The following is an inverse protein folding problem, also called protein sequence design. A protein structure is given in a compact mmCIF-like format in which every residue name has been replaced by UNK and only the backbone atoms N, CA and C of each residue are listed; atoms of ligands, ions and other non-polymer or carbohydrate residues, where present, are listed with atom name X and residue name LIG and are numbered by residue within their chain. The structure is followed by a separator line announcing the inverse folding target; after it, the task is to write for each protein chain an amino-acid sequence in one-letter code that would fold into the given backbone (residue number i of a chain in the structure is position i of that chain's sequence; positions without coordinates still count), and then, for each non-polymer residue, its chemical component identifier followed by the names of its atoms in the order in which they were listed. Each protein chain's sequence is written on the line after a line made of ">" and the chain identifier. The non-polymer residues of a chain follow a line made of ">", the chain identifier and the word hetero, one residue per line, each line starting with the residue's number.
data_IF_856951919640
#
_entry.id   IF_856951919640
#
_cell.length_a   1.000
_cell.length_b   1.000
_cell.length_c   1.000
_cell.angle_alpha   90.00
_cell.angle_beta   90.00
_cell.angle_gamma   90.00
#
_symmetry.space_group_name_H-M   'P 1'
#
loop_
_entity.id
_entity.type
_entity.pdbx_description
1 polymer ?
#
# COMPACT_ATOMS: atom_id res chain seq x y z
N UNK A 1 -20.02 -2.09 -6.11
CA UNK A 1 -19.82 -2.79 -4.51
C UNK A 1 -19.45 -1.67 -4.48
N UNK A 2 -19.68 -1.47 -3.05
CA UNK A 2 -18.54 -0.25 -2.06
C UNK A 2 -18.19 -0.66 -0.98
N UNK A 3 -17.31 0.56 -0.56
CA UNK A 3 -16.17 -0.06 0.65
C UNK A 3 -16.38 0.66 1.91
N UNK A 4 -16.26 0.02 2.75
CA UNK A 4 -16.22 0.80 3.92
C UNK A 4 -14.85 0.77 5.27
N UNK A 5 -14.13 1.92 5.63
CA UNK A 5 -13.32 1.56 6.59
C UNK A 5 -14.06 1.27 8.00
N UNK A 6 -13.44 -0.03 8.70
CA UNK A 6 -13.65 -0.07 10.05
C UNK A 6 -12.56 -0.83 10.82
N UNK A 7 -12.08 -0.60 11.74
CA UNK A 7 -10.72 -1.29 12.40
C UNK A 7 -9.49 -1.47 11.29
N UNK A 8 -9.15 -0.79 10.71
CA UNK A 8 -8.06 -0.29 10.05
C UNK A 8 -7.97 -2.04 8.66
N UNK A 9 -9.67 -1.84 8.69
CA UNK A 9 -9.59 -3.22 7.44
C UNK A 9 -10.55 -2.20 6.57
N UNK A 10 -10.83 -3.03 5.51
CA UNK A 10 -12.03 -2.40 4.28
C UNK A 10 -13.00 -3.31 4.58
N UNK A 11 -13.89 -3.06 4.33
CA UNK A 11 -15.19 -4.14 4.15
C UNK A 11 -15.66 -3.79 3.05
N UNK A 12 -16.09 -4.73 2.46
CA UNK A 12 -16.42 -4.75 0.55
C UNK A 12 -17.97 -5.30 0.83
N UNK A 13 -19.14 -4.43 0.64
CA UNK A 13 -20.71 -4.89 0.36
C UNK A 13 -20.72 -5.34 -1.26
N UNK A 14 -21.68 -5.88 -1.16
CA UNK A 14 -22.50 -6.33 -2.55
C UNK A 14 -21.48 -7.05 -3.52
N UNK A 15 -20.47 -7.55 -3.52
CA UNK A 15 -18.94 -7.88 -4.16
C UNK A 15 -19.40 -9.11 -4.74
N UNK A 16 -19.76 -9.68 -4.44
CA UNK A 16 -20.87 -11.20 -5.41
C UNK A 16 -19.76 -11.29 -6.75
N UNK A 17 -20.33 -10.06 -7.90
CA UNK A 17 -19.92 -10.39 -8.73
C UNK A 17 -18.00 -10.17 -9.08
N UNK A 18 -17.08 -9.63 -7.80
CA UNK A 18 -16.24 -9.85 -7.64
C UNK A 18 -15.47 -10.70 -6.81
N UNK A 19 -16.27 -11.86 -6.18
CA UNK A 19 -16.13 -12.44 -5.31
C UNK A 19 -14.59 -13.27 -5.91
N UNK A 20 -14.20 -13.90 -6.70
CA UNK A 20 -13.12 -14.58 -7.13
C UNK A 20 -11.63 -13.83 -7.05
N UNK A 21 -11.96 -12.69 -7.57
CA UNK A 21 -10.44 -11.42 -6.89
C UNK A 21 -10.58 -10.93 -6.34
N UNK A 22 -11.63 -10.61 -5.06
CA UNK A 22 -11.34 -10.82 -4.19
C UNK A 22 -10.80 -12.15 -2.75
N UNK A 23 -10.71 -13.67 -3.85
CA UNK A 23 -9.81 -14.53 -3.01
C UNK A 23 -9.28 -14.24 -3.07
N UNK A 24 -8.27 -13.60 -4.44
CA UNK A 24 -6.96 -13.39 -4.15
C UNK A 24 -6.05 -12.31 -3.91
N UNK A 25 -6.95 -11.38 -3.45
CA UNK A 25 -6.69 -10.68 -2.41
C UNK A 25 -5.91 -11.03 -0.98
N UNK A 26 -4.64 -10.55 -0.14
CA UNK A 26 -3.80 -11.17 0.56
C UNK A 26 -4.81 -10.27 2.10
N UNK A 27 -4.68 -11.40 2.80
CA UNK A 27 -5.17 -11.23 4.05
C UNK A 27 -7.04 -11.04 4.28
N UNK A 28 -7.37 -11.52 3.19
CA UNK A 28 -9.19 -11.27 2.82
C UNK A 28 -9.73 -11.97 4.68
N UNK A 29 -10.65 -11.91 4.68
CA UNK A 29 -11.56 -12.13 5.54
C UNK A 29 -13.49 -12.30 5.56
N UNK A 30 -13.95 -13.33 5.61
CA UNK A 30 -15.23 -13.15 5.11
C UNK A 30 -16.00 -13.12 6.41
N UNK A 31 -16.63 -11.99 6.46
CA UNK A 31 -17.51 -12.33 7.60
C UNK A 31 -19.41 -12.18 7.20
N UNK A 32 -19.87 -13.61 7.82
CA UNK A 32 -20.89 -13.93 7.41
C UNK A 32 -22.29 -13.75 8.09
N UNK A 33 -21.89 -12.47 9.21
CA UNK A 33 -23.02 -11.72 10.03
C UNK A 33 -23.20 -10.45 9.34
N UNK A 34 -21.77 -9.95 8.66
CA UNK A 34 -22.21 -8.42 7.53
C UNK A 34 -22.80 -8.96 6.76
N UNK A 35 -22.41 -10.41 5.78
CA UNK A 35 -22.45 -10.74 4.40
C UNK A 35 -21.46 -10.07 3.47
N UNK A 36 -20.20 -10.12 4.07
CA UNK A 36 -19.08 -9.02 3.82
C UNK A 36 -18.06 -9.34 3.49
N UNK A 37 -17.39 -9.21 2.66
CA UNK A 37 -15.50 -9.13 2.63
C UNK A 37 -14.74 -8.71 3.75
N UNK A 38 -13.85 -8.71 4.00
CA UNK A 38 -13.33 -7.69 4.48
C UNK A 38 -11.46 -7.69 3.77
N UNK A 39 -11.29 -6.56 3.88
CA UNK A 39 -9.13 -7.03 3.20
C UNK A 39 -8.80 -5.75 4.23
N UNK A 40 -7.11 -6.05 4.67
CA UNK A 40 -6.36 -5.28 5.26
C UNK A 40 -6.22 -3.91 4.69
N UNK A 41 -5.89 -2.39 5.02
CA UNK A 41 -5.82 -1.41 4.48
C UNK A 41 -4.51 -1.09 3.72
N UNK A 42 -4.03 -1.75 2.75
CA UNK A 42 -2.94 -1.66 2.33
C UNK A 42 -2.88 -0.96 0.79
N UNK A 43 -1.75 -0.54 0.11
CA UNK A 43 -1.82 0.41 -1.31
C UNK A 43 -2.34 -0.61 -2.03
N UNK A 44 -1.65 -2.45 -1.93
CA UNK A 44 -1.97 -2.80 -3.47
C UNK A 44 -3.25 -3.58 -3.19
N UNK A 45 -4.10 -3.48 -2.28
CA UNK A 45 -5.50 -4.22 -1.82
C UNK A 45 -6.58 -3.01 -2.49
N UNK A 46 -6.12 -1.25 -2.59
CA UNK A 46 -6.71 -0.41 -2.46
C UNK A 46 -6.78 -0.07 -4.17
N UNK A 47 -5.11 -0.26 -4.46
CA UNK A 47 -5.27 -0.37 -5.98
C UNK A 47 -5.97 -1.48 -6.68
N UNK A 48 -6.31 -2.35 -6.32
CA UNK A 48 -6.88 -3.95 -6.27
C UNK A 48 -8.65 -3.03 -6.59
N UNK A 49 -8.84 -2.70 -5.83
CA UNK A 49 -10.19 -1.99 -5.73
C UNK A 49 -10.63 -1.33 -5.94
N UNK A 50 -9.67 -0.49 -6.49
CA UNK A 50 -9.92 0.72 -7.45
C UNK A 50 -10.19 0.00 -8.83
N UNK A 51 -9.45 -0.36 -9.55
CA UNK A 51 -9.34 -1.39 -10.70
C UNK A 51 -10.88 -2.20 -10.82
N UNK A 52 -11.08 -2.64 -9.53
CA UNK A 52 -12.46 -3.33 -9.85
C UNK A 52 -13.86 -2.41 -9.96
N UNK A 53 -13.39 -1.39 -9.71
CA UNK A 53 -14.65 -0.44 -9.73
C UNK A 53 -15.14 -0.37 -8.43
N UNK A 54 -14.56 -0.80 -7.58
CA UNK A 54 -14.96 -0.02 -5.95
C UNK A 54 -15.53 0.95 -5.75
N UNK A 55 -16.57 1.33 -5.35
CA UNK A 55 -17.08 2.93 -4.93
C UNK A 55 -16.13 2.90 -3.44
N UNK A 56 -15.37 4.08 -3.06
CA UNK A 56 -14.78 3.97 -1.44
C UNK A 56 -15.57 5.18 -1.27
N UNK A 57 -15.31 5.19 0.07
CA UNK A 57 -15.90 6.20 0.91
C UNK A 57 -14.93 7.22 0.99
N UNK A 58 -14.93 8.91 1.35
CA UNK A 58 -14.52 9.31 1.03
C UNK A 58 -12.98 9.73 1.86
N UNK A 59 -13.45 8.97 3.00
CA UNK A 59 -12.58 8.38 4.33
C UNK A 59 -11.19 7.94 3.72
N UNK A 60 -11.89 6.95 3.16
CA UNK A 60 -10.72 5.78 2.55
C UNK A 60 -9.69 6.48 0.65
N UNK A 61 -10.86 7.58 0.43
CA UNK A 61 -10.15 8.35 -0.51
C UNK A 61 -9.05 8.75 0.00
N UNK A 62 -9.18 9.83 0.94
CA UNK A 62 -8.17 10.81 1.47
C UNK A 62 -7.41 9.82 2.25
N UNK A 63 -7.56 8.72 2.81
CA UNK A 63 -6.61 7.88 3.21
C UNK A 63 -5.70 7.47 2.28
N UNK A 64 -6.15 7.04 0.81
CA UNK A 64 -5.20 6.50 -0.04
C UNK A 64 -4.57 7.58 -0.69
N UNK A 65 -4.83 8.54 -0.54
CA UNK A 65 -3.82 9.91 -0.86
C UNK A 65 -3.02 10.17 -0.08
N UNK A 66 -3.10 9.94 0.83
CA UNK A 66 -1.85 10.10 2.33
C UNK A 66 -0.96 9.18 1.87
N UNK A 67 -1.55 7.91 1.75
CA UNK A 67 -0.54 6.63 1.90
C UNK A 67 0.44 6.90 0.16
N UNK A 68 -0.32 7.17 -0.97
CA UNK A 68 0.17 7.32 -1.92
C UNK A 68 0.77 8.67 -2.01
N UNK A 69 1.22 9.44 -1.10
CA UNK A 69 1.90 10.89 -0.89
C UNK A 69 3.09 10.19 -0.22
N UNK A 70 2.64 9.29 0.67
CA UNK A 70 3.85 8.44 1.44
C UNK A 70 5.05 7.89 0.22
N UNK A 71 4.50 7.36 -0.61
CA UNK A 71 4.83 6.83 -1.86
C UNK A 71 4.80 7.77 -3.23
N UNK A 72 5.61 9.07 -2.66
CA UNK A 72 5.52 9.91 -3.57
C UNK A 72 6.54 9.38 -4.42
N UNK A 73 6.45 9.94 -5.72
CA UNK A 73 8.00 9.52 -6.73
C UNK A 73 8.21 10.43 -6.65
N UNK A 74 8.93 10.85 -5.00
CA UNK A 74 10.19 12.14 -5.37
C UNK A 74 11.31 11.25 -5.19
N UNK A 75 12.46 12.20 -6.56
CA UNK A 75 13.67 11.68 -6.17
C UNK A 75 14.14 10.75 -4.85
N UNK A 76 14.23 9.24 -5.18
CA UNK A 76 14.83 8.72 -3.61
C UNK A 76 16.45 9.04 -3.46
N UNK A 77 16.02 9.56 -2.55
CA UNK A 77 17.79 10.12 -2.26
C UNK A 77 18.25 8.84 -1.55
N UNK A 78 19.48 8.50 -1.26
CA UNK A 78 20.41 7.48 -0.22
C UNK A 78 20.37 7.64 0.89
N UNK A 79 19.77 7.24 1.89
CA UNK A 79 19.81 7.43 3.19
C UNK A 79 21.65 7.56 4.13
N UNK A 80 22.32 6.95 3.19
CA UNK A 80 23.49 7.26 3.43
C UNK A 80 24.71 7.43 2.34
N UNK A 81 25.27 8.24 1.72
CA UNK A 81 26.32 8.30 0.76
C UNK A 81 26.63 7.26 0.29
N UNK A 82 26.40 6.89 -1.35
CA UNK A 82 26.23 5.73 -2.28
C UNK A 82 28.04 5.93 -1.90
N UNK A 83 28.41 4.22 -2.13
CA UNK A 83 30.12 3.92 -2.39
C UNK A 83 30.11 3.71 -3.98
N UNK A 84 29.26 4.51 -5.00
CA UNK A 84 29.75 4.33 -6.18
C UNK A 84 30.05 6.30 -6.50
N UNK A 85 30.64 6.47 -7.98
CA UNK A 85 31.17 7.44 -8.36
C UNK A 85 29.96 8.12 -9.38
N UNK A 86 28.67 7.01 -10.47
CA UNK A 86 28.26 7.21 -10.81
C UNK A 86 26.57 7.67 -10.25
N UNK A 87 25.91 8.22 -11.05
CA UNK A 87 23.88 8.43 -10.39
C UNK A 87 23.81 7.10 -10.58
N UNK A 88 23.19 6.77 -9.28
CA UNK A 88 22.66 5.54 -8.88
C UNK A 88 21.08 5.77 -9.77
N UNK A 89 20.75 4.67 -10.66
CA UNK A 89 19.39 4.16 -10.65
C UNK A 89 18.18 4.11 -9.46
N UNK A 90 16.97 5.11 -9.66
CA UNK A 90 16.51 4.98 -8.50
C UNK A 90 15.62 3.51 -7.95
N UNK A 91 15.88 2.00 -8.57
CA UNK A 91 15.65 1.03 -7.81
C UNK A 91 17.07 0.92 -6.99
N UNK A 92 17.74 1.14 -7.23
CA UNK A 92 19.35 0.97 -6.91
C UNK A 92 19.66 1.29 -5.31
N UNK A 93 19.12 2.70 -5.30
CA UNK A 93 18.81 3.90 -4.04
C UNK A 93 17.89 3.28 -2.90
N UNK A 94 16.78 2.75 -3.59
CA UNK A 94 15.83 2.06 -3.00
C UNK A 94 16.08 0.63 -1.94
N UNK A 95 16.98 -0.39 -3.07
CA UNK A 95 17.44 -1.21 -2.81
C UNK A 95 18.89 -1.09 -1.45
N UNK A 96 19.70 -0.12 -1.75
CA UNK A 96 20.33 0.54 -0.85
C UNK A 96 19.86 0.87 0.80
N UNK A 97 18.82 2.10 0.82
CA UNK A 97 17.71 2.06 1.96
C UNK A 97 17.41 1.07 2.21
N UNK A 98 17.08 0.07 1.63
CA UNK A 98 16.56 -1.20 2.49
C UNK A 98 17.36 -1.65 3.39
N UNK A 99 18.46 -1.78 2.52
CA UNK A 99 19.65 -2.84 3.04
C UNK A 99 20.04 -1.85 4.50
N UNK A 100 20.37 -0.25 4.70
CA UNK A 100 20.97 0.62 5.31
C UNK A 100 19.83 0.08 6.48
N UNK A 101 18.34 0.35 6.39
CA UNK A 101 17.62 0.10 7.54
C UNK A 101 17.52 -0.98 8.16
N UNK A 102 17.99 -2.33 7.74
CA UNK A 102 18.31 -3.78 8.03
C UNK A 102 19.45 -3.80 8.99
N UNK A 103 19.91 -2.86 8.55
CA UNK A 103 21.70 -2.72 9.12
C UNK A 103 21.86 -1.87 10.56
N UNK A 104 20.49 -1.07 10.42
CA UNK A 104 20.61 0.36 11.60
C UNK A 104 21.43 1.43 11.47
N UNK A 105 21.71 1.38 9.67
CA UNK A 105 22.52 2.22 9.39
C UNK A 105 22.31 3.54 9.28
N UNK A 106 22.15 4.72 10.30
CA UNK A 106 21.57 6.03 10.36
C UNK A 106 22.74 6.72 9.88
N UNK A 107 22.80 7.70 8.94
CA UNK A 107 23.74 8.69 8.88
C UNK A 107 23.91 9.67 9.47
N UNK A 108 25.35 9.28 10.31
CA UNK A 108 25.95 10.14 11.04
C UNK A 108 26.75 11.26 10.53
N UNK A 109 26.32 12.16 10.82
CA UNK A 109 27.63 13.93 9.73
C UNK A 109 28.78 13.26 9.15
N UNK A 110 28.24 14.11 8.19
CA UNK A 110 29.30 14.93 7.27
C UNK A 110 28.53 15.49 6.46
#
# INVERSE_FOLDING_TARGET
>A
MYAQLKDNRVFLFDSFKHKESIKEMHGRLWHPEKKAWSVPMNAENLETLDLLGCELSEELKMLKKSIVSDASEGAVLPMVSMPIRATPYEHQIKAFNFACKIMELTGGDA
#
